data_IF_924634553266
#
_entry.id   IF_924634553266
#
_cell.length_a   1.000
_cell.length_b   1.000
_cell.length_c   1.000
_cell.angle_alpha   90.00
_cell.angle_beta   90.00
_cell.angle_gamma   90.00
#
_symmetry.space_group_name_H-M   'P 1'
#
loop_
_entity.id
_entity.type
_entity.pdbx_description
1 polymer ?
#
# COMPACT_ATOMS: atom_id res chain seq x y z
N UNK A 1 -13.68 6.24 6.48
CA UNK A 1 -11.92 6.35 6.92
C UNK A 1 -11.69 7.67 7.07
N UNK A 2 -10.97 7.75 8.07
CA UNK A 2 -10.15 8.87 8.22
C UNK A 2 -9.26 9.44 7.17
N UNK A 3 -9.20 10.91 7.08
CA UNK A 3 -7.69 11.77 6.15
C UNK A 3 -7.21 12.44 6.94
N UNK A 4 -5.75 12.05 6.43
CA UNK A 4 -4.58 12.46 6.98
C UNK A 4 -3.67 13.07 6.23
N UNK A 5 -3.41 14.02 6.48
CA UNK A 5 -1.73 15.11 5.62
C UNK A 5 -0.67 14.78 5.81
N UNK A 6 0.27 13.63 5.91
CA UNK A 6 1.37 13.05 6.52
C UNK A 6 2.15 13.60 5.29
N UNK A 7 3.79 14.09 6.12
CA UNK A 7 4.79 14.64 5.11
C UNK A 7 5.56 13.62 4.25
N UNK A 8 5.60 12.43 4.73
CA UNK A 8 6.02 11.14 3.89
C UNK A 8 4.89 11.06 2.29
N UNK A 9 3.92 11.37 2.24
CA UNK A 9 2.85 11.55 0.95
C UNK A 9 3.22 12.20 0.18
N UNK A 10 4.16 11.81 -0.95
CA UNK A 10 4.95 13.04 -2.13
C UNK A 10 3.83 13.38 -3.00
N UNK A 11 3.22 14.87 -2.63
CA UNK A 11 2.18 15.06 -3.88
C UNK A 11 3.19 15.19 -5.51
N UNK A 12 3.84 14.65 -5.72
CA UNK A 12 4.93 14.35 -7.49
C UNK A 12 5.01 13.17 -7.82
N UNK A 13 4.46 12.44 -7.08
CA UNK A 13 4.66 11.17 -7.01
C UNK A 13 3.27 10.16 -7.20
N UNK A 14 2.68 9.13 -7.86
CA UNK A 14 1.54 8.56 -7.93
C UNK A 14 0.68 9.87 -8.30
N UNK A 15 -0.83 10.05 -7.46
CA UNK A 15 -1.67 10.80 -7.61
C UNK A 15 -1.41 12.04 -6.01
N UNK A 16 -0.50 11.50 -5.43
CA UNK A 16 -0.26 12.40 -4.42
C UNK A 16 -1.39 12.15 -3.27
N UNK A 17 -1.81 11.29 -3.10
CA UNK A 17 -2.77 10.63 -2.20
C UNK A 17 -2.31 8.91 -2.20
N UNK A 18 -2.30 8.53 -1.00
CA UNK A 18 -2.23 6.67 -0.59
C UNK A 18 -3.18 6.37 -0.06
N UNK A 19 -3.32 4.92 0.16
CA UNK A 19 -4.18 4.19 0.87
C UNK A 19 -3.69 3.61 2.30
N UNK A 20 -3.57 4.04 3.10
CA UNK A 20 -2.91 3.35 4.77
C UNK A 20 -3.42 2.49 4.46
N UNK A 21 -2.09 1.45 4.46
CA UNK A 21 -2.50 -0.42 5.48
C UNK A 21 -0.75 -0.45 6.26
N UNK A 22 -1.67 -0.58 7.38
CA UNK A 22 -0.67 0.20 8.72
C UNK A 22 -0.38 -1.73 8.66
N UNK A 23 -1.11 -2.86 8.57
CA UNK A 23 -0.83 -4.33 8.60
C UNK A 23 0.31 -4.46 8.02
N UNK A 24 0.59 -3.90 7.20
CA UNK A 24 1.56 -4.00 5.28
C UNK A 24 2.58 -3.45 5.16
N UNK A 25 2.77 -2.02 5.80
CA UNK A 25 3.41 -0.90 5.39
C UNK A 25 3.83 -0.75 6.82
N UNK A 26 5.47 -0.38 6.60
CA UNK A 26 6.23 -0.31 7.60
C UNK A 26 5.95 1.25 8.36
N UNK A 27 5.59 2.30 7.01
CA UNK A 27 5.34 3.43 7.47
C UNK A 27 4.15 3.98 7.77
N UNK A 28 3.50 2.98 7.27
CA UNK A 28 1.76 3.35 7.47
C UNK A 28 2.00 2.76 9.45
N UNK A 29 2.36 2.01 9.47
CA UNK A 29 2.44 1.34 10.93
C UNK A 29 3.00 1.75 12.10
N UNK A 30 3.77 2.89 11.68
CA UNK A 30 4.67 3.80 12.49
C UNK A 30 3.92 4.92 12.81
N UNK A 31 3.01 5.34 11.81
CA UNK A 31 1.80 6.58 11.20
C UNK A 31 0.89 6.20 12.49
N UNK A 32 0.50 4.92 12.32
CA UNK A 32 -0.81 4.06 12.93
C UNK A 32 -0.77 4.16 14.48
N UNK A 33 0.44 4.00 14.85
CA UNK A 33 1.02 3.85 15.97
C UNK A 33 1.27 5.21 17.27
N UNK A 34 2.03 5.92 16.15
CA UNK A 34 2.18 7.17 16.71
C UNK A 34 0.52 7.72 16.89
N UNK A 35 -0.20 7.77 16.48
CA UNK A 35 -1.97 8.43 16.33
C UNK A 35 -2.79 7.90 16.84
N UNK A 36 -2.66 6.71 17.01
CA UNK A 36 -3.45 5.70 17.88
C UNK A 36 -4.27 5.10 17.10
N UNK A 37 -3.69 5.15 15.43
CA UNK A 37 -5.29 4.35 14.46
C UNK A 37 -5.33 3.30 14.47
N UNK A 38 -5.93 2.52 13.95
CA UNK A 38 -6.63 0.98 14.17
C UNK A 38 -5.78 0.45 13.32
N UNK A 39 -5.28 -1.37 13.28
CA UNK A 39 -4.71 -1.50 12.78
C UNK A 39 -4.80 -2.96 12.43
N UNK A 40 -5.72 -3.32 10.63
CA UNK A 40 -5.85 -4.63 10.85
C UNK A 40 -5.19 -5.54 10.01
N UNK A 41 -5.16 -6.65 10.49
CA UNK A 41 -4.23 -7.38 9.45
C UNK A 41 -5.15 -8.56 8.35
N UNK A 42 -4.47 -8.22 6.92
CA UNK A 42 -5.06 -8.88 6.03
C UNK A 42 -4.96 -9.87 5.27
N UNK A 43 -3.23 -10.37 5.12
CA UNK A 43 -2.52 -11.32 4.84
C UNK A 43 -1.80 -11.99 6.55
N UNK A 44 -2.86 -13.51 5.95
CA UNK A 44 -1.74 -14.06 7.15
C UNK A 44 -0.93 -15.33 6.61
N UNK A 45 0.20 -15.02 8.02
CA UNK A 45 1.20 -15.72 7.44
C UNK A 45 1.11 -17.77 7.43
N UNK A 46 1.43 -18.35 6.40
CA UNK A 46 1.39 -20.34 6.47
C UNK A 46 0.91 -20.69 8.08
N UNK A 47 2.11 -20.23 8.78
CA UNK A 47 1.84 -20.96 10.29
C UNK A 47 1.33 -20.42 11.53
N UNK A 48 0.44 -19.01 11.11
CA UNK A 48 -0.06 -18.21 11.86
C UNK A 48 -1.56 -18.93 11.75
N UNK A 49 -2.23 -18.42 12.99
CA UNK A 49 -3.87 -18.67 13.20
C UNK A 49 -4.45 -17.55 13.10
N UNK A 50 -5.54 -17.49 12.43
CA UNK A 50 -5.97 -16.01 11.72
C UNK A 50 -7.19 -15.31 13.08
N UNK A 51 -7.51 -16.48 14.43
CA UNK A 51 -7.84 -16.07 15.49
C UNK A 51 -7.05 -14.76 16.49
N UNK A 52 -5.94 -15.27 15.86
CA UNK A 52 -4.93 -14.71 17.16
C UNK A 52 -3.44 -13.78 16.36
N UNK A 53 -3.00 -13.74 15.54
CA UNK A 53 -2.29 -13.13 14.06
C UNK A 53 -3.03 -11.56 14.50
N UNK A 54 -2.12 -10.87 15.14
CA UNK A 54 -1.81 -9.35 15.12
C UNK A 54 -0.55 -8.70 14.50
N UNK A 55 -0.43 -7.84 14.19
CA UNK A 55 0.63 -7.07 13.87
C UNK A 55 1.33 -5.74 14.53
N UNK A 56 1.93 -6.03 15.48
CA UNK A 56 2.39 -5.03 16.88
C UNK A 56 2.95 -3.39 15.80
N UNK A 57 4.10 -4.24 16.09
CA UNK A 57 5.21 -2.98 15.44
C UNK A 57 5.85 -3.20 13.66
N UNK A 58 6.02 -4.43 13.84
CA UNK A 58 6.86 -4.56 12.43
C UNK A 58 5.55 -5.02 11.43
N UNK A 59 5.68 -3.62 10.38
CA UNK A 59 4.62 -4.63 9.30
C UNK A 59 4.85 -5.87 8.75
N UNK A 60 4.17 -6.73 8.45
CA UNK A 60 4.07 -7.91 7.44
C UNK A 60 4.10 -8.02 5.98
N UNK A 61 4.83 -8.20 5.29
CA UNK A 61 5.55 -7.95 4.00
C UNK A 61 5.45 -9.19 3.46
N UNK A 62 5.13 -10.10 4.04
CA UNK A 62 5.76 -11.80 3.80
C UNK A 62 4.66 -12.34 2.80
N UNK A 63 4.72 -13.57 2.38
CA UNK A 63 3.77 -14.10 1.44
C UNK A 63 2.91 -14.67 2.60
N UNK A 64 1.54 -15.52 1.94
CA UNK A 64 0.38 -15.64 2.88
C UNK A 64 -0.87 -15.53 2.29
N UNK A 65 -1.88 -15.91 2.41
CA UNK A 65 -2.91 -16.38 2.15
C UNK A 65 -3.63 -14.79 2.80
N UNK A 66 -5.43 -14.37 2.04
CA UNK A 66 -5.39 -12.92 3.00
C UNK A 66 -6.98 -14.03 3.36
N UNK A 67 -6.69 -12.62 4.14
CA UNK A 67 -8.17 -12.90 5.64
C UNK A 67 -8.62 -11.49 6.02
N UNK A 68 -9.82 -11.45 6.89
CA UNK A 68 -10.27 -10.17 6.88
C UNK A 68 -10.84 -9.09 5.89
N UNK A 69 -10.95 -9.53 4.75
CA UNK A 69 -11.16 -9.11 3.15
C UNK A 69 -12.51 -9.83 2.48
N UNK A 70 -13.13 -10.51 3.12
CA UNK A 70 -14.76 -10.95 2.81
C UNK A 70 -14.43 -11.73 1.21
N UNK A 71 -14.82 -11.30 0.09
CA UNK A 71 -14.84 -12.35 -0.93
C UNK A 71 -13.28 -12.77 -1.28
N UNK A 72 -12.44 -11.79 -1.02
CA UNK A 72 -10.84 -12.44 -1.05
C UNK A 72 -10.50 -13.16 -0.09
N UNK A 73 -11.25 -13.17 0.66
CA UNK A 73 -10.75 -14.69 1.70
C UNK A 73 -10.21 -16.15 1.45
N UNK A 74 -8.80 -16.41 1.98
CA UNK A 74 -8.40 -17.81 1.72
C UNK A 74 -7.79 -17.52 0.12
N UNK A 75 -7.41 -16.61 -0.44
CA UNK A 75 -6.99 -16.45 -1.77
C UNK A 75 -5.82 -16.34 -1.43
N UNK A 76 -4.75 -16.19 -2.60
CA UNK A 76 -3.18 -16.15 -2.48
C UNK A 76 -3.13 -14.70 -2.62
N UNK A 77 -2.30 -13.85 -2.70
CA UNK A 77 -2.24 -12.25 -2.71
C UNK A 77 -2.03 -11.70 -3.80
N UNK A 78 -1.47 -12.75 -5.08
CA UNK A 78 -1.85 -12.48 -6.42
C UNK A 78 -2.99 -12.63 -7.27
N UNK A 79 -3.45 -13.20 -6.75
CA UNK A 79 -5.09 -13.79 -7.25
C UNK A 79 -5.63 -12.99 -6.38
N UNK A 80 -5.88 -12.45 -5.43
CA UNK A 80 -6.11 -11.81 -4.48
C UNK A 80 -6.78 -9.75 -4.87
N UNK A 81 -5.04 -10.21 -5.68
CA UNK A 81 -5.05 -8.41 -6.27
C UNK A 81 -5.45 -8.49 -7.88
N UNK A 82 -5.83 -9.35 -8.33
CA UNK A 82 -6.34 -9.58 -9.54
C UNK A 82 -7.91 -9.57 -9.69
N UNK A 83 -8.29 -10.23 -8.45
CA UNK A 83 -9.89 -10.02 -8.17
C UNK A 83 -10.45 -8.67 -7.45
N UNK A 84 -9.76 -7.97 -6.75
CA UNK A 84 -9.90 -7.25 -6.24
C UNK A 84 -9.81 -5.82 -7.17
N UNK A 85 -9.12 -5.78 -8.55
CA UNK A 85 -9.02 -4.40 -9.93
C UNK A 85 -10.19 -4.97 -10.31
N UNK A 86 -10.52 -6.79 -10.92
CA UNK A 86 -11.78 -6.84 -11.51
C UNK A 86 -13.04 -6.46 -10.96
N UNK A 87 -13.23 -6.77 -9.93
CA UNK A 87 -14.44 -5.80 -8.63
C UNK A 87 -14.10 -4.43 -8.85
N UNK A 88 -13.63 -4.08 -8.62
CA UNK A 88 -13.60 -1.81 -8.27
C UNK A 88 -13.41 -1.69 -9.87
N UNK A 89 -13.20 -2.10 -11.04
CA UNK A 89 -13.68 -2.36 -12.46
C UNK A 89 -14.99 -2.23 -13.04
N UNK A 90 -15.79 -3.48 -12.77
CA UNK A 90 -16.87 -3.69 -12.21
C UNK A 90 -17.58 -2.48 -11.84
N UNK A 91 -17.48 -1.85 -10.71
CA UNK A 91 -18.01 -0.83 -9.74
C UNK A 91 -18.31 0.44 -10.68
N UNK A 92 -17.43 0.53 -11.53
CA UNK A 92 -17.00 1.73 -12.15
C UNK A 92 -16.20 3.01 -11.00
N UNK A 93 -15.72 2.46 -10.22
CA UNK A 93 -14.93 2.76 -9.00
C UNK A 93 -13.66 3.48 -9.32
N UNK A 94 -12.94 2.70 -10.42
CA UNK A 94 -11.59 3.10 -10.76
C UNK A 94 -11.09 1.87 -11.72
N UNK A 95 -9.86 1.84 -12.13
CA UNK A 95 -9.21 1.37 -13.37
C UNK A 95 -7.80 0.56 -12.73
N UNK A 96 -7.24 -0.54 -13.21
CA UNK A 96 -5.87 -1.29 -13.18
C UNK A 96 -4.93 -0.59 -13.91
N UNK A 97 -4.33 0.52 -12.95
CA UNK A 97 -3.02 0.88 -13.43
C UNK A 97 -1.25 0.62 -13.14
N UNK A 98 -0.78 0.58 -13.97
CA UNK A 98 0.97 -0.02 -14.20
C UNK A 98 1.77 1.27 -14.03
N UNK A 99 2.37 1.22 -12.83
CA UNK A 99 3.32 2.46 -12.28
C UNK A 99 4.54 1.90 -11.98
N UNK A 100 5.72 3.02 -12.43
CA UNK A 100 7.10 2.67 -12.26
C UNK A 100 7.72 3.28 -11.45
N UNK A 101 9.13 3.09 -10.67
CA UNK A 101 9.74 3.72 -9.70
C UNK A 101 10.53 4.74 -10.25
N UNK A 102 10.78 4.29 -12.26
CA UNK A 102 11.39 5.09 -12.71
C UNK A 102 10.95 6.31 -12.59
N UNK A 103 12.00 7.60 -12.76
CA UNK A 103 11.51 8.56 -12.76
C UNK A 103 12.36 9.28 -14.28
N UNK A 104 11.82 10.61 -14.43
CA UNK A 104 11.82 11.34 -15.99
C UNK A 104 13.67 11.90 -15.91
N UNK A 105 14.19 12.26 -16.66
CA UNK A 105 15.84 12.10 -16.24
C UNK A 105 15.66 13.73 -16.68
N UNK A 106 16.19 14.38 -15.17
CA UNK A 106 15.97 15.73 -14.78
C UNK A 106 17.55 16.12 -15.53
N UNK A 107 18.00 16.35 -16.47
CA UNK A 107 19.43 16.32 -17.16
C UNK A 107 19.62 18.31 -16.81
N UNK A 108 18.37 18.86 -17.31
CA UNK A 108 19.21 20.51 -16.90
C UNK A 108 19.74 20.69 -15.51
N UNK A 109 20.88 21.64 -15.43
CA UNK A 109 21.55 22.65 -14.42
C UNK A 109 21.39 23.63 -14.60
N UNK A 110 21.07 24.90 -13.64
CA UNK A 110 21.39 26.25 -13.51
C UNK A 110 22.90 26.27 -13.10
N UNK A 111 23.32 26.07 -14.09
CA UNK A 111 25.24 26.63 -13.68
C UNK A 111 25.97 26.94 -15.45
N UNK A 112 26.59 28.09 -14.93
CA UNK A 112 27.14 28.60 -16.25
C UNK A 112 28.54 27.46 -16.93
N UNK A 113 28.93 26.64 -16.23
CA UNK A 113 29.57 25.57 -17.33
C UNK A 113 29.34 24.49 -17.40
N UNK A 114 28.60 23.88 -18.60
CA UNK A 114 27.50 23.09 -19.21
C UNK A 114 27.56 22.56 -20.69
N UNK A 115 27.11 22.02 -21.53
CA UNK A 115 26.83 21.88 -22.69
C UNK A 115 25.15 22.71 -22.83
N UNK A 116 25.68 23.68 -23.85
CA UNK A 116 23.99 24.10 -24.45
C UNK A 116 23.25 23.30 -24.78
#
# INVERSE_FOLDING_TARGET
LPVWVANFVLMGYGTGAIFGCPAHDQRDIDFARKYGLSVTPVVLPADADAATFDVENEAYTGPGSIFNSGFLDGMAIDDAKRAAIEKIESMGLGEGKVNYRLRDWGVSRQRYWGCP
#
